data_IF_625658486755
#
_entry.id   IF_625658486755
#
_cell.length_a   1.000
_cell.length_b   1.000
_cell.length_c   1.000
_cell.angle_alpha   90.00
_cell.angle_beta   90.00
_cell.angle_gamma   90.00
#
_symmetry.space_group_name_H-M   'P 1'
#
loop_
_entity.id
_entity.type
_entity.pdbx_description
1 polymer ?
#
# COMPACT_ATOMS: atom_id res chain seq x y z
N UNK A 1 47.78 -14.33 -10.41
CA UNK A 1 47.39 -15.07 -9.53
C UNK A 1 45.82 -14.97 -9.65
N UNK A 2 44.68 -15.59 -9.94
CA UNK A 2 43.53 -15.46 -10.12
C UNK A 2 42.54 -16.65 -9.18
N UNK A 3 41.91 -16.18 -8.67
CA UNK A 3 40.69 -17.01 -7.98
C UNK A 3 40.68 -17.40 -6.52
N UNK A 4 39.53 -17.76 -5.45
CA UNK A 4 38.28 -18.00 -6.45
C UNK A 4 37.53 -16.80 -4.78
N UNK A 5 36.28 -16.77 -4.89
CA UNK A 5 35.10 -17.80 -4.22
C UNK A 5 34.31 -17.83 -4.54
N UNK A 6 33.21 -18.47 -4.98
CA UNK A 6 31.26 -18.93 -5.38
C UNK A 6 31.05 -18.90 -3.59
N UNK A 7 29.95 -18.13 -3.70
CA UNK A 7 28.96 -17.88 -2.35
C UNK A 7 27.49 -18.18 -2.82
N UNK A 8 27.58 -19.80 -3.02
CA UNK A 8 25.99 -20.11 -3.79
C UNK A 8 25.12 -20.11 -1.80
N UNK A 9 24.11 -19.89 -2.10
CA UNK A 9 22.82 -20.20 -1.67
C UNK A 9 22.52 -19.65 0.04
N UNK A 10 21.24 -18.74 -0.12
CA UNK A 10 20.35 -18.99 0.66
C UNK A 10 19.12 -18.35 0.22
N UNK A 11 17.95 -18.33 -0.08
CA UNK A 11 16.94 -18.15 -0.11
C UNK A 11 15.72 -18.81 0.63
N UNK A 12 14.67 -18.33 0.79
CA UNK A 12 14.60 -17.13 2.04
C UNK A 12 13.65 -17.59 3.38
N UNK A 13 14.32 -17.15 4.41
CA UNK A 13 13.64 -17.62 5.43
C UNK A 13 12.23 -17.31 5.88
N UNK A 14 11.65 -17.78 6.52
CA UNK A 14 9.84 -17.92 6.10
C UNK A 14 9.49 -16.32 7.02
N UNK A 15 8.72 -15.92 5.65
CA UNK A 15 7.96 -15.14 6.23
C UNK A 15 6.90 -15.50 7.77
N UNK A 16 7.71 -14.68 8.96
CA UNK A 16 7.06 -14.91 10.25
C UNK A 16 6.03 -14.08 9.97
N UNK A 17 4.83 -14.28 10.27
CA UNK A 17 3.72 -13.11 10.10
C UNK A 17 3.82 -12.24 11.29
N UNK A 18 4.76 -11.27 11.34
CA UNK A 18 4.79 -10.28 12.77
C UNK A 18 3.17 -10.24 12.70
N UNK A 19 2.45 -10.01 13.88
CA UNK A 19 1.24 -9.61 13.97
C UNK A 19 1.60 -8.09 14.40
N UNK A 20 0.30 -7.47 13.76
CA UNK A 20 0.82 -6.15 13.92
C UNK A 20 1.46 -5.26 14.80
N UNK A 21 2.12 -4.89 15.33
CA UNK A 21 2.60 -4.41 16.80
C UNK A 21 2.06 -2.93 16.80
N UNK A 22 1.20 -1.90 18.11
CA UNK A 22 0.83 -1.40 17.86
C UNK A 22 1.12 0.23 17.20
N UNK A 23 0.76 0.83 16.00
CA UNK A 23 1.52 1.84 15.30
C UNK A 23 1.78 2.67 16.21
N UNK A 24 3.38 2.93 16.23
CA UNK A 24 4.23 3.65 17.12
C UNK A 24 4.62 4.24 16.11
N UNK A 25 3.91 5.28 15.63
CA UNK A 25 3.73 7.06 15.37
C UNK A 25 4.60 7.38 16.21
N UNK A 26 5.97 7.62 15.26
CA UNK A 26 7.40 8.55 16.21
C UNK A 26 7.05 10.28 15.65
N UNK A 27 6.71 11.31 15.99
CA UNK A 27 7.35 12.72 15.44
C UNK A 27 8.16 13.17 15.28
N UNK A 28 8.83 13.13 14.18
CA UNK A 28 10.23 14.23 13.91
C UNK A 28 9.91 15.45 13.45
N UNK A 29 11.31 16.15 13.68
CA UNK A 29 11.36 17.44 13.54
C UNK A 29 11.58 17.28 11.44
N UNK A 30 11.06 17.71 10.76
CA UNK A 30 10.46 18.45 9.50
C UNK A 30 12.34 18.02 9.38
N UNK A 31 13.60 18.46 9.37
CA UNK A 31 15.17 18.33 9.07
C UNK A 31 15.59 17.12 9.38
N UNK A 32 14.84 16.20 10.53
CA UNK A 32 15.13 14.72 10.60
C UNK A 32 14.48 14.16 9.18
N UNK A 33 13.22 13.96 9.05
CA UNK A 33 12.41 13.81 8.25
C UNK A 33 13.50 14.11 6.38
N UNK A 34 13.72 15.22 6.40
CA UNK A 34 14.47 15.70 4.87
C UNK A 34 15.86 14.88 4.92
N UNK A 35 16.62 14.76 5.95
CA UNK A 35 17.88 13.86 5.77
C UNK A 35 18.00 12.27 5.92
N UNK A 36 16.53 12.22 6.23
CA UNK A 36 16.12 10.23 6.26
C UNK A 36 16.05 10.32 4.59
N UNK A 37 14.91 11.31 3.86
CA UNK A 37 14.59 10.79 2.96
C UNK A 37 15.75 11.14 1.57
N UNK A 38 17.04 12.27 2.32
CA UNK A 38 18.28 11.72 1.46
C UNK A 38 18.91 10.78 1.24
N UNK A 39 18.85 10.10 2.67
CA UNK A 39 19.96 8.55 3.16
C UNK A 39 18.98 7.62 2.29
N UNK A 40 18.20 7.53 2.19
CA UNK A 40 17.35 6.30 1.11
C UNK A 40 16.68 6.92 -0.04
N UNK A 41 17.21 7.53 -0.84
CA UNK A 41 16.74 7.93 -2.01
C UNK A 41 16.03 6.89 -2.86
N UNK A 42 14.97 6.76 -3.65
CA UNK A 42 15.08 6.12 -4.54
C UNK A 42 14.99 7.00 -5.88
N UNK A 43 15.64 7.79 -6.39
CA UNK A 43 15.15 8.88 -7.34
C UNK A 43 16.15 8.33 -8.18
N UNK A 44 17.20 7.96 -8.44
CA UNK A 44 18.03 6.59 -9.36
C UNK A 44 17.47 5.51 -9.69
N UNK A 45 16.89 4.66 -9.39
CA UNK A 45 16.16 3.68 -9.72
C UNK A 45 14.78 4.23 -10.43
N UNK A 46 13.81 4.44 -9.33
CA UNK A 46 12.42 4.90 -9.94
C UNK A 46 12.31 6.54 -10.70
N UNK A 47 13.08 7.17 -11.10
CA UNK A 47 12.98 8.54 -11.11
C UNK A 47 11.97 8.97 -10.15
N UNK A 48 11.61 8.88 -9.14
CA UNK A 48 10.77 9.41 -8.52
C UNK A 48 10.87 10.57 -7.59
N UNK A 49 10.23 11.85 -8.49
CA UNK A 49 10.34 13.18 -7.62
C UNK A 49 9.88 13.00 -6.33
N UNK A 50 10.09 13.06 -5.07
CA UNK A 50 9.35 13.41 -3.61
C UNK A 50 8.94 14.76 -3.59
N UNK A 51 9.31 15.76 -3.84
CA UNK A 51 8.92 17.11 -4.09
C UNK A 51 7.71 17.28 -4.93
N UNK A 52 7.38 16.68 -5.65
CA UNK A 52 6.41 16.94 -6.84
C UNK A 52 5.16 15.89 -6.25
N UNK A 53 5.58 14.82 -6.19
CA UNK A 53 4.35 13.77 -6.21
C UNK A 53 3.43 13.78 -5.08
N UNK A 54 3.51 14.60 -4.18
CA UNK A 54 2.77 14.84 -3.12
C UNK A 54 2.31 14.12 -1.92
N UNK A 55 3.29 11.96 -2.16
CA UNK A 55 3.11 11.60 -1.24
C UNK A 55 3.40 11.75 0.11
N UNK A 56 3.56 12.87 0.45
CA UNK A 56 4.40 13.56 1.73
C UNK A 56 3.03 14.42 2.28
N UNK A 57 2.39 14.92 1.23
CA UNK A 57 1.13 16.04 1.09
C UNK A 57 0.54 15.33 2.43
N UNK A 58 -0.25 16.35 3.33
CA UNK A 58 -0.70 15.84 4.83
C UNK A 58 -2.13 15.65 3.92
N UNK A 59 -3.15 14.31 4.26
CA UNK A 59 -4.20 13.62 3.52
C UNK A 59 -5.20 15.14 3.79
N UNK A 60 -5.64 15.87 2.20
CA UNK A 60 -6.35 16.70 2.34
C UNK A 60 -7.90 16.63 1.79
N UNK A 61 -8.64 17.09 3.13
CA UNK A 61 -10.01 16.27 2.83
C UNK A 61 -10.32 16.41 1.35
N UNK A 62 -10.86 16.06 0.18
CA UNK A 62 -11.21 16.41 -1.13
C UNK A 62 -13.01 16.59 -0.87
N UNK A 63 -13.43 18.15 -1.20
CA UNK A 63 -14.83 18.48 -1.37
C UNK A 63 -15.86 17.61 -2.17
N UNK A 64 -15.31 16.89 -3.06
CA UNK A 64 -16.00 16.15 -3.87
C UNK A 64 -15.30 15.17 -4.68
N UNK A 65 -16.07 14.00 -4.79
CA UNK A 65 -15.69 13.13 -5.80
C UNK A 65 -16.29 12.82 -6.94
N UNK A 66 -15.50 12.14 -7.61
CA UNK A 66 -15.89 11.90 -9.08
C UNK A 66 -15.84 10.38 -9.03
N UNK A 67 -17.22 10.38 -9.42
CA UNK A 67 -17.18 8.50 -10.04
C UNK A 67 -17.58 8.45 -11.10
N UNK A 68 -17.17 7.34 -12.31
CA UNK A 68 -17.33 6.87 -13.75
C UNK A 68 -19.04 7.00 -13.93
N UNK A 69 -19.55 8.03 -15.08
CA UNK A 69 -19.17 8.80 -15.87
C UNK A 69 -18.66 10.16 -15.76
N UNK A 70 -18.35 10.82 -14.62
CA UNK A 70 -18.25 11.93 -14.48
C UNK A 70 -19.22 12.65 -13.65
N UNK A 71 -19.68 11.92 -13.05
CA UNK A 71 -21.05 12.63 -11.89
C UNK A 71 -20.34 12.75 -10.74
N UNK A 72 -20.39 13.94 -9.82
CA UNK A 72 -19.91 13.92 -8.55
C UNK A 72 -21.00 13.38 -7.28
N UNK A 73 -20.31 11.85 -6.25
CA UNK A 73 -20.65 11.91 -5.25
C UNK A 73 -20.43 11.96 -4.26
N UNK A 74 -21.21 12.27 -3.46
CA UNK A 74 -21.05 12.60 -1.62
C UNK A 74 -19.96 11.62 -1.08
N UNK A 75 -18.98 12.18 0.24
CA UNK A 75 -18.56 11.30 0.63
C UNK A 75 -18.77 9.87 1.42
N UNK A 76 -19.87 9.79 1.85
CA UNK A 76 -21.13 8.91 2.57
C UNK A 76 -21.18 7.79 1.39
N UNK A 77 -21.40 7.85 0.02
CA UNK A 77 -21.90 7.31 -1.48
C UNK A 77 -20.57 6.47 -1.69
N UNK A 78 -19.29 7.22 -0.98
CA UNK A 78 -18.15 6.34 -1.66
C UNK A 78 -18.09 5.53 -0.23
N UNK A 79 -17.59 6.10 0.56
CA UNK A 79 -17.29 5.15 1.89
C UNK A 79 -18.66 4.08 1.77
N UNK A 80 -19.68 3.96 1.22
CA UNK A 80 -20.67 2.70 1.32
C UNK A 80 -20.22 1.59 0.12
N UNK A 81 -19.91 2.31 -0.98
CA UNK A 81 -19.36 1.90 -2.38
C UNK A 81 -18.18 1.31 -1.99
N UNK A 82 -16.96 1.76 -1.32
CA UNK A 82 -16.03 1.09 -0.43
C UNK A 82 -15.73 -0.42 0.35
N UNK A 83 -17.06 -0.30 1.18
CA UNK A 83 -17.39 -1.67 1.80
C UNK A 83 -17.91 -2.21 0.95
N UNK A 84 -18.97 -2.17 0.31
CA UNK A 84 -19.27 -3.19 -0.53
C UNK A 84 -18.47 -3.74 -1.47
N UNK A 85 -17.43 -3.24 -2.05
CA UNK A 85 -16.38 -3.48 -2.72
C UNK A 85 -15.18 -4.97 -1.71
N UNK A 86 -15.08 -4.22 -0.76
CA UNK A 86 -14.11 -4.86 0.32
C UNK A 86 -15.07 -5.99 1.18
N UNK A 87 -16.34 -6.34 1.07
CA UNK A 87 -17.02 -7.45 1.33
C UNK A 87 -16.64 -8.69 1.07
N UNK A 88 -16.68 -9.47 1.72
CA UNK A 88 -16.51 -10.84 1.05
C UNK A 88 -17.48 -11.72 0.00
N UNK A 89 -16.97 -12.00 -0.79
CA UNK A 89 -18.43 -11.72 -1.70
C UNK A 89 -19.43 -13.66 -0.86
N UNK A 90 -20.40 -13.41 -1.74
CA UNK A 90 -21.34 -14.19 -1.27
C UNK A 90 -21.30 -15.46 -1.03
N UNK A 91 -21.36 -16.62 -0.36
CA UNK A 91 -20.91 -18.18 -0.09
C UNK A 91 -21.77 -18.59 -1.37
N UNK A 92 -21.77 -19.01 -3.02
CA UNK A 92 -22.30 -19.72 -3.56
C UNK A 92 -22.66 -20.78 -2.53
N UNK A 93 -23.81 -21.19 -2.44
CA UNK A 93 -24.36 -22.45 -2.01
C UNK A 93 -23.97 -23.15 -3.46
N UNK A 94 -23.27 -23.85 -4.13
CA UNK A 94 -23.55 -24.98 -4.87
C UNK A 94 -24.63 -25.83 -4.37
N UNK A 95 -26.01 -25.89 -4.52
CA UNK A 95 -27.08 -26.62 -4.22
C UNK A 95 -26.36 -27.72 -5.35
N UNK A 96 -25.82 -29.00 -5.19
CA UNK A 96 -24.95 -29.71 -5.61
C UNK A 96 -26.22 -30.45 -5.96
N UNK A 97 -26.91 -30.89 -7.48
CA UNK A 97 -27.77 -31.16 -7.67
C UNK A 97 -27.76 -32.49 -7.71
N UNK A 98 -28.24 -33.34 -6.34
CA UNK A 98 -28.99 -34.96 -6.72
C UNK A 98 -29.80 -35.27 -8.04
N UNK A 99 -29.08 -35.51 -9.38
CA UNK A 99 -29.82 -36.14 -10.16
C UNK A 99 -30.26 -37.59 -9.27
N UNK A 100 -31.71 -37.61 -8.87
CA UNK A 100 -31.78 -38.82 -8.75
C UNK A 100 -31.83 -40.13 -9.78
#
# INVERSE_FOLDING_TARGET
>A
MSSPSEISSSSPSSSSFSRPSPLRIQYVSKSLSERLLTKFSDVSEFNFHYTQSGLWSPPISRKAFINSPGRISTEHEIMQKLRTALAPPPKRRFNLCFIV
#
